data_IF_918898984066
#
_entry.id   IF_918898984066
#
_cell.length_a   1.000
_cell.length_b   1.000
_cell.length_c   1.000
_cell.angle_alpha   90.00
_cell.angle_beta   90.00
_cell.angle_gamma   90.00
#
_symmetry.space_group_name_H-M   'P 1'
#
loop_
_entity.id
_entity.type
_entity.pdbx_description
1 polymer ?
#
# COMPACT_ATOMS: atom_id res chain seq x y z
N UNK A 1 -18.61 -10.41 3.45
CA UNK A 1 -16.70 -10.67 3.55
C UNK A 1 -16.46 -10.22 2.18
N UNK A 2 -15.56 -8.95 2.09
CA UNK A 2 -15.48 -8.78 0.50
C UNK A 2 -13.58 -8.91 -0.03
N UNK A 3 -13.48 -9.50 -0.79
CA UNK A 3 -12.24 -10.03 -1.27
C UNK A 3 -11.09 -8.97 -0.65
N UNK A 4 -11.19 -7.76 -0.61
CA UNK A 4 -10.22 -6.86 0.11
C UNK A 4 -9.87 -7.00 1.55
N UNK A 5 -10.84 -7.59 2.25
CA UNK A 5 -10.68 -7.73 3.63
C UNK A 5 -9.77 -8.79 3.88
N UNK A 6 -9.59 -9.93 2.87
CA UNK A 6 -8.17 -10.88 3.51
C UNK A 6 -6.69 -10.94 2.10
N UNK A 7 -6.86 -9.68 1.77
CA UNK A 7 -6.27 -8.84 0.71
C UNK A 7 -4.63 -8.97 1.27
N UNK A 8 -3.91 -9.52 0.56
CA UNK A 8 -2.57 -8.86 0.70
C UNK A 8 -2.11 -8.73 -0.47
N UNK A 9 -1.65 -7.05 -0.95
CA UNK A 9 -1.61 -6.63 -1.96
C UNK A 9 0.20 -6.27 -1.96
N UNK A 10 0.49 -6.61 -3.27
CA UNK A 10 1.62 -6.19 -4.06
C UNK A 10 1.65 -4.85 -4.74
N UNK A 11 2.25 -3.89 -3.86
CA UNK A 11 2.79 -2.53 -4.88
C UNK A 11 3.51 -2.23 -5.89
N UNK A 12 3.41 -1.63 -7.02
CA UNK A 12 4.26 -1.45 -7.82
C UNK A 12 4.03 -0.39 -9.06
N UNK A 13 5.32 0.82 -8.72
CA UNK A 13 5.23 1.81 -9.66
C UNK A 13 5.72 1.10 -10.62
N UNK A 14 5.29 1.45 -11.98
CA UNK A 14 5.28 0.70 -12.67
C UNK A 14 6.51 1.33 -13.99
N UNK A 15 6.28 2.81 -13.88
CA UNK A 15 7.21 3.49 -15.12
C UNK A 15 8.83 3.52 -14.27
N UNK A 16 8.99 3.14 -12.65
CA UNK A 16 10.22 2.90 -12.24
C UNK A 16 10.85 1.46 -12.67
N UNK A 17 9.84 0.60 -12.28
CA UNK A 17 10.61 -1.09 -12.23
C UNK A 17 10.57 -1.12 -13.81
N UNK A 18 9.57 -0.85 -14.67
CA UNK A 18 10.27 -1.00 -16.08
C UNK A 18 11.85 -0.20 -16.76
N UNK A 19 11.94 0.62 -15.77
CA UNK A 19 12.89 1.24 -16.00
C UNK A 19 12.85 2.22 -17.63
N UNK A 20 11.30 3.22 -17.11
CA UNK A 20 11.36 3.83 -18.52
C UNK A 20 11.69 5.31 -18.22
N UNK A 21 11.97 5.60 -19.34
CA UNK A 21 12.34 7.53 -19.68
C UNK A 21 11.82 7.85 -18.30
N UNK A 22 12.47 9.05 -17.49
CA UNK A 22 11.56 10.16 -16.95
C UNK A 22 10.87 11.05 -17.22
N UNK A 23 11.06 11.46 -18.41
CA UNK A 23 9.83 12.36 -18.88
C UNK A 23 9.72 11.53 -20.03
N UNK A 24 8.03 11.56 -20.78
CA UNK A 24 7.68 10.73 -21.74
C UNK A 24 8.34 11.46 -23.12
N UNK A 25 8.58 10.74 -23.96
CA UNK A 25 9.54 10.51 -24.84
C UNK A 25 8.03 10.27 -26.31
N UNK A 26 7.49 9.52 -25.68
CA UNK A 26 6.53 8.54 -26.49
C UNK A 26 6.81 7.29 -27.18
N UNK A 27 8.01 6.84 -26.33
CA UNK A 27 8.45 5.57 -27.04
C UNK A 27 8.33 4.61 -25.77
N UNK A 28 7.70 3.34 -26.54
CA UNK A 28 7.30 2.37 -25.50
C UNK A 28 8.75 1.39 -24.93
N UNK A 29 8.84 1.18 -23.77
CA UNK A 29 9.86 0.41 -23.34
C UNK A 29 9.89 -1.11 -23.71
N UNK A 30 10.75 -1.67 -24.20
CA UNK A 30 10.49 -2.83 -24.71
C UNK A 30 10.28 -3.81 -23.52
N UNK A 31 9.79 -5.00 -23.23
CA UNK A 31 9.20 -5.94 -22.71
C UNK A 31 8.40 -5.29 -21.41
N UNK A 32 7.98 -4.27 -20.98
CA UNK A 32 7.73 -3.82 -19.88
C UNK A 32 6.47 -4.43 -19.14
N UNK A 33 5.20 -4.58 -20.10
CA UNK A 33 4.45 -5.90 -19.58
C UNK A 33 4.90 -7.32 -19.89
N UNK A 34 5.79 -7.36 -20.62
CA UNK A 34 6.43 -8.47 -20.09
C UNK A 34 7.01 -9.05 -18.33
N UNK A 35 7.66 -7.95 -18.33
CA UNK A 35 8.55 -7.38 -16.85
C UNK A 35 6.96 -7.32 -15.70
N UNK A 36 6.32 -6.58 -16.05
CA UNK A 36 4.88 -6.61 -15.51
C UNK A 36 4.56 -7.77 -14.99
N UNK A 37 4.45 -8.85 -15.93
CA UNK A 37 3.62 -10.53 -15.09
C UNK A 37 4.23 -11.35 -14.55
N UNK A 38 5.74 -10.71 -14.75
CA UNK A 38 7.07 -11.72 -14.27
C UNK A 38 6.92 -11.41 -12.48
N UNK A 39 6.66 -10.28 -12.12
CA UNK A 39 6.43 -9.08 -11.06
C UNK A 39 5.30 -9.91 -10.62
N UNK A 40 4.45 -9.94 -10.99
CA UNK A 40 2.90 -9.81 -10.59
C UNK A 40 2.94 -11.53 -9.92
N UNK A 41 3.52 -12.47 -10.89
CA UNK A 41 3.38 -13.65 -10.32
C UNK A 41 4.75 -14.08 -9.57
N UNK A 42 5.99 -13.15 -9.66
CA UNK A 42 6.15 -13.17 -8.07
C UNK A 42 5.64 -12.88 -7.05
N UNK A 43 4.62 -11.85 -6.67
CA UNK A 43 3.90 -11.59 -6.00
C UNK A 43 2.87 -13.00 -5.49
N UNK A 44 2.30 -13.34 -6.87
CA UNK A 44 1.59 -15.02 -6.55
C UNK A 44 2.45 -15.55 -5.72
N UNK A 45 3.69 -16.20 -6.34
CA UNK A 45 4.56 -16.89 -5.80
C UNK A 45 4.62 -16.65 -3.90
N UNK A 46 4.86 -15.40 -3.76
CA UNK A 46 5.02 -15.24 -2.16
C UNK A 46 3.51 -15.02 -1.53
N UNK A 47 2.67 -14.72 -1.85
CA UNK A 47 0.80 -14.98 -1.54
C UNK A 47 0.59 -13.51 -1.81
N UNK A 48 0.40 -13.04 -2.04
CA UNK A 48 -0.04 -11.81 -2.61
C UNK A 48 -1.19 -11.88 -3.32
N UNK A 49 -2.55 -11.67 -3.06
CA UNK A 49 -3.75 -11.67 -3.56
C UNK A 49 -4.41 -10.90 -4.36
N UNK A 50 -3.66 -9.81 -4.48
CA UNK A 50 -3.64 -8.36 -5.05
C UNK A 50 -2.48 -7.36 -5.68
N UNK A 51 -2.82 -6.93 -6.84
CA UNK A 51 -1.88 -6.12 -7.23
C UNK A 51 -2.27 -4.30 -7.36
N UNK A 52 -1.62 -3.93 -6.67
CA UNK A 52 -1.81 -2.36 -6.80
C UNK A 52 -0.41 -1.54 -7.65
N UNK A 53 -1.12 -1.29 -9.18
CA UNK A 53 -0.73 -0.81 -9.92
C UNK A 53 -0.20 0.25 -10.04
N UNK A 54 0.60 1.63 -10.21
CA UNK A 54 0.34 2.69 -10.24
C UNK A 54 1.27 4.30 -10.12
N UNK A 55 1.49 4.94 -10.79
CA UNK A 55 0.54 5.89 -11.64
C UNK A 55 0.71 4.62 -12.68
N UNK A 56 -0.39 4.66 -13.57
CA UNK A 56 -0.56 3.60 -14.98
C UNK A 56 -0.81 4.64 -15.96
N UNK A 57 -1.46 5.75 -16.00
CA UNK A 57 -2.16 6.60 -17.08
C UNK A 57 -1.49 7.14 -17.39
N UNK A 58 -1.32 7.85 -19.05
CA UNK A 58 -0.39 8.65 -19.81
C UNK A 58 -0.43 9.84 -18.99
N UNK A 59 1.03 9.86 -18.86
CA UNK A 59 1.71 11.33 -18.61
C UNK A 59 2.45 11.95 -19.15
N UNK A 60 3.49 12.81 -18.25
CA UNK A 60 4.22 13.50 -19.21
C UNK A 60 5.60 12.98 -18.44
N UNK A 61 5.60 13.24 -16.76
CA UNK A 61 6.87 12.84 -16.81
C UNK A 61 6.47 11.34 -15.40
N UNK A 62 6.22 11.73 -14.24
CA UNK A 62 6.36 10.90 -12.91
C UNK A 62 5.01 9.73 -12.92
N UNK A 63 3.92 10.25 -13.69
CA UNK A 63 2.78 9.44 -13.96
C UNK A 63 1.71 9.98 -13.25
N UNK A 64 2.42 11.32 -12.02
CA UNK A 64 1.09 11.46 -11.53
C UNK A 64 0.58 13.09 -11.90
N UNK A 65 1.39 13.93 -13.08
CA UNK A 65 0.96 14.55 -14.13
C UNK A 65 0.07 14.22 -15.10
N UNK A 66 -1.02 13.34 -14.68
CA UNK A 66 -1.46 12.94 -16.30
C UNK A 66 -2.53 13.41 -16.92
N UNK A 67 -2.21 13.22 -18.46
CA UNK A 67 -2.46 13.76 -19.05
C UNK A 67 -3.89 13.73 -20.23
N UNK A 68 -4.11 12.07 -20.30
CA UNK A 68 -4.73 11.07 -20.74
C UNK A 68 -5.24 9.96 -20.08
N UNK A 69 -6.24 10.08 -19.01
CA UNK A 69 -6.64 8.58 -18.07
C UNK A 69 -7.36 7.79 -19.22
N UNK A 70 -7.60 7.59 -20.68
CA UNK A 70 -7.83 6.35 -20.54
C UNK A 70 -6.89 5.84 -21.53
N UNK A 71 -5.55 6.03 -21.57
CA UNK A 71 -4.70 5.83 -22.78
C UNK A 71 -3.37 5.25 -21.50
N UNK A 72 -3.27 4.09 -21.25
CA UNK A 72 -1.71 3.46 -20.52
C UNK A 72 -1.15 4.30 -20.77
N UNK A 73 0.02 4.32 -20.10
CA UNK A 73 1.49 5.69 -20.47
C UNK A 73 2.32 4.79 -21.41
N UNK A 74 2.25 5.33 -22.53
CA UNK A 74 2.72 4.69 -23.54
C UNK A 74 4.27 4.29 -23.53
N UNK A 75 5.17 5.11 -22.41
CA UNK A 75 6.55 4.00 -22.36
C UNK A 75 5.89 2.83 -21.69
N UNK A 76 4.83 2.66 -21.17
CA UNK A 76 4.74 1.30 -20.48
C UNK A 76 4.35 0.06 -21.61
N UNK A 77 3.48 1.02 -22.24
CA UNK A 77 2.97 -0.19 -23.43
C UNK A 77 1.05 0.46 -24.09
N UNK A 78 0.27 -0.76 -23.85
CA UNK A 78 -0.70 -0.02 -24.86
C UNK A 78 -2.13 -0.47 -23.81
N UNK A 79 -3.28 0.00 -24.03
CA UNK A 79 -4.86 -0.62 -23.29
C UNK A 79 -4.95 -2.48 -23.40
N UNK A 80 -4.46 -2.42 -24.46
CA UNK A 80 -4.27 -4.18 -24.96
C UNK A 80 -3.51 -5.00 -23.92
N UNK A 81 -2.41 -4.34 -24.25
CA UNK A 81 -1.43 -5.15 -23.12
C UNK A 81 -1.61 -5.15 -21.58
N UNK A 82 -1.81 -3.85 -21.13
CA UNK A 82 -3.06 -3.92 -20.00
C UNK A 82 -4.01 -4.44 -19.42
N UNK A 83 -4.94 -4.69 -20.62
CA UNK A 83 -5.93 -5.45 -20.58
C UNK A 83 -5.56 -7.01 -20.18
N UNK A 84 -4.59 -7.85 -20.74
CA UNK A 84 -4.29 -8.65 -21.09
C UNK A 84 -3.38 -9.11 -19.77
N UNK A 85 -2.73 -8.15 -18.89
CA UNK A 85 -2.15 -8.17 -17.64
C UNK A 85 -3.10 -8.47 -16.55
N UNK A 86 -3.96 -7.69 -16.46
CA UNK A 86 -5.45 -7.59 -15.95
C UNK A 86 -5.80 -9.69 -15.82
N UNK A 87 -6.10 -9.70 -17.12
CA UNK A 87 -6.79 -11.20 -17.50
C UNK A 87 -5.84 -11.87 -16.41
N UNK A 88 -4.65 -12.21 -16.59
CA UNK A 88 -3.69 -12.89 -16.19
C UNK A 88 -3.71 -12.94 -14.80
N UNK A 89 -3.39 -11.72 -14.05
CA UNK A 89 -3.62 -11.33 -12.60
C UNK A 89 -4.80 -11.98 -12.08
N UNK A 90 -6.22 -12.14 -12.98
CA UNK A 90 -7.39 -13.01 -12.46
C UNK A 90 -7.05 -14.41 -12.54
N UNK A 91 -6.96 -14.73 -13.64
CA UNK A 91 -6.21 -16.07 -13.74
C UNK A 91 -5.65 -16.82 -12.46
N UNK A 92 -4.55 -16.07 -11.89
CA UNK A 92 -3.82 -16.31 -10.91
C UNK A 92 -4.77 -16.50 -9.59
N UNK A 93 -5.79 -15.61 -9.70
CA UNK A 93 -6.55 -15.37 -8.51
C UNK A 93 -6.38 -14.08 -7.68
N UNK A 94 -5.63 -13.28 -8.35
CA UNK A 94 -5.29 -11.95 -7.87
C UNK A 94 -6.07 -10.51 -8.65
N UNK A 95 -6.62 -10.04 -7.61
CA UNK A 95 -7.21 -8.57 -7.87
C UNK A 95 -6.41 -7.47 -8.49
N UNK A 96 -6.66 -6.63 -8.75
CA UNK A 96 -5.67 -5.38 -9.92
C UNK A 96 -6.49 -4.38 -9.32
N UNK A 97 -5.66 -3.58 -8.90
CA UNK A 97 -6.17 -1.93 -8.28
C UNK A 97 -5.23 -0.61 -9.24
N UNK A 98 -6.02 0.30 -9.78
CA UNK A 98 -4.97 1.28 -10.40
C UNK A 98 -4.82 2.48 -9.31
N UNK A 99 -3.83 3.57 -9.72
CA UNK A 99 -4.13 4.74 -9.38
C UNK A 99 -5.24 5.60 -9.76
N UNK A 100 -5.86 6.23 -9.17
CA UNK A 100 -6.81 7.69 -9.72
C UNK A 100 -6.70 9.10 -8.76
N UNK A 101 -5.41 9.51 -10.25
CA UNK A 101 -5.12 10.97 -9.83
C UNK A 101 -5.80 12.08 -10.46
N UNK A 102 -7.22 12.30 -9.26
CA UNK A 102 -8.40 12.89 -9.73
C UNK A 102 -7.98 14.40 -8.74
N UNK A 103 -6.97 14.79 -7.76
CA UNK A 103 -7.02 15.79 -7.37
C UNK A 103 -6.35 17.04 -8.51
N UNK A 104 -5.64 16.40 -9.44
CA UNK A 104 -4.53 17.63 -10.44
C UNK A 104 -4.60 16.23 -11.61
N UNK A 105 -4.15 17.38 -12.55
CA UNK A 105 -3.71 16.92 -13.73
C UNK A 105 -2.28 17.68 -14.10
N UNK A 106 -2.04 17.16 -15.29
CA UNK A 106 -0.76 17.88 -16.15
C UNK A 106 -0.88 18.41 -16.90
N UNK A 107 -0.28 19.38 -17.53
CA UNK A 107 -0.24 20.87 -18.07
C UNK A 107 -0.46 20.51 -19.47
N UNK A 108 -0.91 19.25 -20.03
CA UNK A 108 -0.76 18.64 -21.30
C UNK A 108 -2.06 17.96 -21.30
N UNK A 109 -2.86 18.15 -20.55
CA UNK A 109 -4.43 17.80 -20.45
C UNK A 109 -5.20 18.21 -21.01
N UNK A 110 -5.99 17.72 -22.05
CA UNK A 110 -6.88 18.37 -23.31
C UNK A 110 -7.40 19.73 -22.57
N UNK A 111 -8.17 19.75 -21.66
CA UNK A 111 -8.47 20.85 -20.96
C UNK A 111 -8.16 22.16 -20.30
N UNK A 112 -7.17 21.59 -19.98
CA UNK A 112 -6.34 22.76 -19.73
C UNK A 112 -5.01 23.59 -20.98
N UNK A 113 -5.00 22.47 -21.83
CA UNK A 113 -4.52 23.09 -23.29
C UNK A 113 -5.89 24.42 -24.01
N UNK A 114 -7.10 23.99 -23.24
CA UNK A 114 -8.02 24.99 -24.13
C UNK A 114 -7.98 25.81 -23.42
N UNK A 115 -7.54 25.99 -22.12
CA UNK A 115 -7.68 27.09 -21.16
C UNK A 115 -5.96 27.96 -21.30
N UNK A 116 -4.90 27.10 -21.75
CA UNK A 116 -3.71 27.23 -22.37
C UNK A 116 -4.07 28.54 -23.76
N UNK A 117 -4.65 27.69 -24.90
CA UNK A 117 -5.31 28.54 -25.97
C UNK A 117 -6.25 29.66 -25.89
N UNK A 118 -7.42 29.47 -24.97
CA UNK A 118 -8.72 30.50 -25.43
C UNK A 118 -8.49 31.22 -23.74
N UNK A 119 -7.56 31.38 -22.84
CA UNK A 119 -7.95 32.02 -22.11
C UNK A 119 -9.77 32.41 -20.97
N UNK A 120 -9.70 33.28 -21.26
CA UNK A 120 -10.98 33.76 -20.55
C UNK A 120 -12.37 33.03 -21.30
N UNK A 121 -11.94 32.53 -22.58
CA UNK A 121 -12.78 32.15 -23.73
C UNK A 121 -12.83 30.71 -23.33
N UNK A 122 -11.96 30.07 -22.72
CA UNK A 122 -12.31 28.55 -22.80
C UNK A 122 -13.22 27.91 -22.18
N UNK A 123 -13.24 27.46 -22.91
CA UNK A 123 -14.45 25.99 -22.83
C UNK A 123 -14.46 25.24 -21.34
N UNK A 124 -13.04 24.69 -20.92
CA UNK A 124 -13.16 24.09 -19.69
C UNK A 124 -12.41 24.60 -18.51
N UNK A 125 -12.39 26.51 -18.56
CA UNK A 125 -11.60 27.08 -17.65
C UNK A 125 -12.06 26.77 -15.86
N UNK A 126 -13.70 26.29 -15.60
CA UNK A 126 -14.27 26.69 -14.73
C UNK A 126 -13.93 24.75 -14.07
N UNK A 127 -13.27 24.14 -15.28
CA UNK A 127 -12.45 22.49 -14.48
C UNK A 127 -11.51 23.15 -13.57
N UNK A 128 -10.84 24.34 -13.52
CA UNK A 128 -9.68 24.58 -12.81
C UNK A 128 -10.16 25.44 -11.66
N UNK A 129 -9.09 25.60 -10.66
CA UNK A 129 -9.29 26.08 -9.32
C UNK A 129 -8.48 27.11 -9.78
N UNK A 130 -9.02 28.53 -8.82
CA UNK A 130 -7.89 29.74 -9.09
C UNK A 130 -7.79 30.53 -9.81
N UNK A 131 -7.98 30.05 -11.28
CA UNK A 131 -7.49 30.91 -12.23
C UNK A 131 -8.30 32.44 -11.89
N UNK A 132 -6.79 32.87 -12.34
CA UNK A 132 -6.51 34.22 -12.65
C UNK A 132 -5.91 34.98 -13.61
N UNK A 133 -6.08 35.23 -14.50
CA UNK A 133 -6.05 36.03 -15.88
C UNK A 133 -5.00 37.02 -16.00
N UNK A 134 -4.57 37.72 -14.61
CA UNK A 134 -3.97 38.93 -13.76
C UNK A 134 -2.80 38.31 -13.47
N UNK A 135 -2.16 37.56 -13.23
CA UNK A 135 -1.67 37.04 -13.14
C UNK A 135 -0.19 36.07 -13.96
N UNK A 136 1.29 35.08 -13.19
CA UNK A 136 1.53 34.56 -14.31
C UNK A 136 2.23 33.36 -13.32
N UNK A 137 3.08 32.60 -13.84
CA UNK A 137 3.83 31.33 -13.31
C UNK A 137 4.44 30.70 -13.97
N UNK A 138 6.01 30.18 -13.52
CA UNK A 138 7.25 29.80 -13.81
C UNK A 138 7.25 29.42 -15.42
N UNK A 139 6.28 28.68 -16.00
CA UNK A 139 5.67 28.60 -17.64
C UNK A 139 5.39 29.81 -18.78
N UNK A 140 5.10 31.22 -17.80
CA UNK A 140 5.14 32.49 -18.54
C UNK A 140 3.66 32.08 -19.36
N UNK A 141 2.69 31.14 -19.06
CA UNK A 141 1.22 31.19 -19.49
C UNK A 141 0.65 32.88 -19.49
N UNK A 142 0.65 33.72 -19.05
CA UNK A 142 0.11 34.75 -18.67
C UNK A 142 -0.97 35.19 -17.88
N UNK A 143 -1.52 33.81 -16.67
CA UNK A 143 -2.28 33.87 -16.11
C UNK A 143 -1.75 32.46 -14.89
N UNK A 144 -2.11 33.16 -13.56
CA UNK A 144 -1.85 32.05 -12.77
C UNK A 144 -3.44 31.11 -12.38
N UNK A 145 -2.85 29.83 -11.39
CA UNK A 145 -3.90 28.85 -11.47
C UNK A 145 -3.82 27.85 -9.70
N UNK A 146 -4.69 27.65 -9.17
CA UNK A 146 -4.43 26.53 -8.36
C UNK A 146 -3.41 25.45 -8.71
N UNK A 147 -2.67 24.63 -8.00
CA UNK A 147 -1.91 23.52 -7.80
C UNK A 147 -1.73 22.69 -6.54
N UNK A 148 -1.19 21.66 -7.04
CA UNK A 148 -0.76 20.66 -5.64
C UNK A 148 0.27 20.97 -5.35
N UNK A 149 0.74 20.53 -4.20
CA UNK A 149 1.86 21.17 -3.18
C UNK A 149 3.20 22.01 -3.61
N UNK A 150 2.43 23.44 -4.42
CA UNK A 150 3.27 24.29 -4.76
C UNK A 150 3.47 24.13 -6.71
N UNK A 151 3.80 23.26 -7.27
CA UNK A 151 4.22 22.58 -8.23
C UNK A 151 2.59 23.10 -9.44
N UNK A 152 3.05 24.25 -10.37
CA UNK A 152 2.38 24.35 -11.29
C UNK A 152 2.59 23.51 -12.54
N UNK A 153 3.29 22.77 -12.29
CA UNK A 153 3.16 21.20 -13.23
C UNK A 153 1.91 20.43 -12.86
N UNK A 154 1.62 20.21 -11.81
CA UNK A 154 0.48 19.55 -11.34
C UNK A 154 -0.96 20.38 -11.02
N UNK A 155 -1.80 20.65 -12.05
CA UNK A 155 -2.91 21.86 -12.27
C UNK A 155 -3.98 21.19 -11.22
N UNK A 156 -4.75 21.97 -10.21
CA UNK A 156 -5.33 21.34 -9.72
C UNK A 156 -7.09 22.03 -10.19
N UNK A 157 -7.65 20.18 -10.18
CA UNK A 157 -8.87 20.40 -10.92
C UNK A 157 -10.13 20.89 -10.10
N UNK A 158 -11.31 21.53 -10.84
CA UNK A 158 -12.21 21.17 -9.18
C UNK A 158 -13.16 20.58 -9.27
N UNK A 159 -13.12 19.68 -8.42
CA UNK A 159 -14.00 18.76 -8.31
C UNK A 159 -15.66 19.14 -7.71
N UNK A 160 -15.37 20.23 -7.50
CA UNK A 160 -17.10 20.87 -7.28
C UNK A 160 -17.92 21.24 -8.61
N UNK A 161 -17.29 20.92 -9.91
CA UNK A 161 -17.57 21.09 -11.07
C UNK A 161 -18.67 19.67 -11.37
N UNK A 162 -19.63 19.94 -11.84
CA UNK A 162 -20.18 18.36 -12.26
C UNK A 162 -19.38 18.20 -13.26
N UNK A 163 -18.82 18.71 -14.30
CA UNK A 163 -18.70 18.03 -15.69
C UNK A 163 -17.35 17.26 -15.29
N UNK A 164 -16.29 17.93 -14.00
CA UNK A 164 -15.42 17.59 -13.62
C UNK A 164 -15.76 15.50 -13.27
N UNK A 165 -16.38 16.46 -12.43
CA UNK A 165 -16.88 14.95 -11.82
C UNK A 165 -17.47 13.29 -12.76
N UNK A 166 -18.15 13.78 -13.80
CA UNK A 166 -18.76 13.27 -14.47
C UNK A 166 -17.81 12.65 -15.47
N UNK A 167 -16.87 13.49 -15.92
CA UNK A 167 -15.55 13.06 -16.33
C UNK A 167 -15.01 11.98 -16.09
N UNK A 168 -14.73 12.19 -14.54
CA UNK A 168 -13.55 10.85 -14.12
C UNK A 168 -14.68 9.56 -13.19
N UNK A 169 -16.08 9.89 -13.55
CA UNK A 169 -17.03 9.06 -13.38
C UNK A 169 -17.14 8.01 -14.61
N UNK A 170 -17.22 8.81 -15.95
CA UNK A 170 -17.02 8.19 -16.90
C UNK A 170 -16.11 7.10 -17.15
N UNK A 171 -14.75 8.09 -16.83
CA UNK A 171 -13.25 7.48 -16.72
C UNK A 171 -13.01 5.96 -16.04
N UNK A 172 -13.60 5.89 -14.74
CA UNK A 172 -14.13 5.15 -14.05
C UNK A 172 -14.77 3.92 -14.57
N UNK A 173 -16.05 4.10 -15.28
CA UNK A 173 -16.38 3.09 -15.98
C UNK A 173 -15.90 2.20 -17.14
N UNK A 174 -14.98 3.14 -18.28
CA UNK A 174 -14.03 2.71 -18.66
C UNK A 174 -13.24 2.01 -18.59
N UNK A 175 -12.38 2.03 -17.28
CA UNK A 175 -11.28 1.71 -16.86
C UNK A 175 -12.18 0.09 -16.52
N UNK A 176 -13.09 0.30 -15.86
CA UNK A 176 -13.95 -1.25 -15.48
C UNK A 176 -14.38 -1.97 -16.88
N UNK A 177 -15.24 -1.50 -17.06
CA UNK A 177 -15.84 -1.76 -18.97
C UNK A 177 -14.46 -2.48 -19.62
N UNK A 178 -13.13 -1.68 -20.01
CA UNK A 178 -11.99 -2.23 -20.62
C UNK A 178 -10.87 -2.88 -20.06
N UNK A 179 -10.76 -2.80 -18.93
CA UNK A 179 -9.70 -3.23 -18.09
C UNK A 179 -10.13 -4.70 -17.28
N UNK A 180 -11.84 -4.13 -16.88
CA UNK A 180 -11.78 -5.40 -15.52
C UNK A 180 -11.13 -4.86 -14.38
N UNK A 181 -10.44 -4.03 -13.86
CA UNK A 181 -10.11 -3.66 -12.57
C UNK A 181 -10.98 -3.42 -11.37
N UNK A 182 -10.39 -3.98 -10.26
CA UNK A 182 -10.96 -4.30 -8.92
C UNK A 182 -11.21 -3.24 -8.37
N UNK A 183 -10.64 -1.75 -8.26
CA UNK A 183 -10.44 -1.11 -7.34
C UNK A 183 -9.53 0.15 -8.26
N UNK A 184 -9.64 1.44 -7.19
CA UNK A 184 -8.95 2.42 -7.45
C UNK A 184 -8.17 2.90 -5.68
N UNK A 185 -6.86 3.22 -5.84
CA UNK A 185 -6.31 3.94 -4.93
C UNK A 185 -6.40 5.49 -5.25
N UNK A 186 -7.07 6.33 -4.48
CA UNK A 186 -7.11 7.96 -4.61
C UNK A 186 -5.54 8.49 -4.27
N UNK A 187 -5.19 8.99 -5.13
CA UNK A 187 -3.85 9.54 -5.19
C UNK A 187 -4.44 11.02 -4.06
N UNK A 188 -3.53 11.74 -2.89
CA UNK A 188 -3.66 12.89 -2.45
C UNK A 188 -5.34 12.54 -2.11
N UNK A 189 -5.90 11.85 -1.29
CA UNK A 189 -7.26 11.75 -1.07
C UNK A 189 -7.64 12.86 0.41
N UNK A 190 -6.68 12.88 0.76
CA UNK A 190 -6.65 14.28 2.09
C UNK A 190 -7.30 15.62 1.34
N UNK A 191 -7.09 15.54 0.20
CA UNK A 191 -7.05 17.01 -0.02
C UNK A 191 -8.72 17.16 -1.19
N UNK A 192 -8.95 15.70 -1.59
CA UNK A 192 -10.58 15.63 -2.31
C UNK A 192 -12.02 16.02 -1.81
N UNK A 193 -12.56 16.50 -2.82
CA UNK A 193 -13.75 17.30 -2.15
C UNK A 193 -14.82 15.83 -1.42
N UNK A 194 -15.28 15.98 -0.16
CA UNK A 194 -16.03 14.69 -0.21
C UNK A 194 -17.47 14.24 -0.63
N UNK A 195 -18.20 15.47 -1.37
CA UNK A 195 -18.94 15.27 -2.14
C UNK A 195 -18.76 14.23 -3.58
N UNK A 196 -17.42 14.51 -4.18
CA UNK A 196 -17.05 13.62 -5.48
C UNK A 196 -16.44 12.19 -4.82
N UNK A 197 -15.74 12.38 -3.07
CA UNK A 197 -15.84 10.95 -3.12
C UNK A 197 -17.24 10.07 -2.30
N UNK A 198 -18.28 10.70 -1.91
CA UNK A 198 -19.44 9.99 -1.87
C UNK A 198 -19.82 9.85 -3.38
N UNK A 199 -19.73 10.56 -4.34
CA UNK A 199 -20.07 10.37 -6.08
C UNK A 199 -19.20 8.92 -5.76
N UNK A 200 -17.97 8.66 -6.06
CA UNK A 200 -17.29 7.65 -6.14
C UNK A 200 -17.72 6.29 -5.28
N UNK A 201 -18.21 6.41 -4.24
CA UNK A 201 -18.64 5.62 -3.23
C UNK A 201 -20.25 4.77 -4.02
N UNK A 202 -20.88 5.72 -4.54
CA UNK A 202 -22.15 5.42 -4.87
C UNK A 202 -21.83 5.17 -6.42
N UNK A 203 -20.80 5.40 -7.27
CA UNK A 203 -20.38 4.50 -8.68
C UNK A 203 -20.44 3.66 -8.22
N UNK A 204 -18.81 3.09 -7.52
CA UNK A 204 -18.31 1.58 -6.81
C UNK A 204 -19.35 0.50 -6.48
N UNK A 205 -20.46 0.89 -5.84
CA UNK A 205 -21.52 0.17 -5.32
C UNK A 205 -22.58 -0.19 -7.04
N UNK A 206 -22.53 0.41 -7.97
CA UNK A 206 -22.89 0.06 -8.84
C UNK A 206 -22.75 -0.32 -9.96
N UNK A 207 -21.13 0.03 -10.75
CA UNK A 207 -19.93 -0.95 -11.52
C UNK A 207 -19.78 -2.14 -11.48
N UNK A 208 -18.95 -3.09 -10.61
CA UNK A 208 -18.70 -3.85 -9.87
C UNK A 208 -18.72 -4.07 -8.48
N UNK A 209 -19.52 -5.30 -7.98
CA UNK A 209 -19.56 -6.15 -7.02
C UNK A 209 -18.40 -5.84 -6.48
N UNK A 210 -18.14 -5.28 -4.64
CA UNK A 210 -16.66 -5.36 -4.03
C UNK A 210 -15.45 -4.54 -5.02
N UNK A 211 -16.25 -3.66 -5.78
CA UNK A 211 -14.75 -2.59 -6.70
C UNK A 211 -14.60 -1.79 -4.96
N UNK A 212 -13.58 -1.83 -4.98
CA UNK A 212 -12.60 -1.43 -3.58
C UNK A 212 -12.20 0.21 -4.14
N UNK A 213 -12.52 1.43 -2.95
CA UNK A 213 -12.05 2.55 -3.01
C UNK A 213 -10.41 2.79 -1.49
N UNK A 214 -9.70 2.55 -2.13
CA UNK A 214 -8.74 2.98 -1.16
C UNK A 214 -8.30 4.47 -1.26
N UNK A 215 -7.97 5.23 0.01
CA UNK A 215 -7.47 6.57 -0.08
C UNK A 215 -6.06 6.52 0.24
N UNK A 216 -5.02 7.75 -0.28
CA UNK A 216 -4.03 7.83 0.21
C UNK A 216 -4.35 9.31 1.50
N UNK A 217 -4.08 8.89 3.01
CA UNK A 217 -4.37 9.62 3.68
C UNK A 217 -3.00 9.88 4.80
N UNK A 218 -2.41 11.06 5.07
CA UNK A 218 -1.18 10.80 5.70
C UNK A 218 -1.43 11.48 6.92
N UNK A 219 -2.32 12.27 7.02
CA UNK A 219 -2.58 12.59 8.77
C UNK A 219 -4.09 12.93 8.77
N UNK A 220 -4.28 12.80 10.03
CA UNK A 220 -5.84 13.51 10.19
C UNK A 220 -6.39 12.31 11.26
N UNK A 221 -7.85 12.56 11.53
CA UNK A 221 -8.84 11.40 11.91
C UNK A 221 -9.40 10.41 10.44
N UNK A 222 -8.56 9.55 10.38
CA UNK A 222 -9.15 8.27 9.05
C UNK A 222 -10.50 8.63 9.08
N UNK A 223 -11.30 7.73 10.15
CA UNK A 223 -12.97 7.75 9.82
C UNK A 223 -13.00 8.70 9.24
N UNK A 224 -13.13 10.07 8.87
CA UNK A 224 -13.49 11.17 8.00
C UNK A 224 -13.43 10.79 6.74
N UNK A 225 -12.84 9.84 5.94
CA UNK A 225 -12.73 9.11 4.77
C UNK A 225 -12.67 7.85 5.00
N UNK A 226 -12.29 6.76 5.88
CA UNK A 226 -12.62 5.36 5.48
C UNK A 226 -13.89 5.21 6.35
N UNK A 227 -15.00 5.11 5.93
CA UNK A 227 -16.36 4.91 6.49
C UNK A 227 -17.48 4.28 5.31
N UNK A 228 -18.80 4.01 5.80
CA UNK A 228 -19.68 3.13 4.98
C UNK A 228 -20.05 4.45 3.39
N UNK A 229 -20.04 5.36 3.85
CA UNK A 229 -20.23 6.84 2.67
C UNK A 229 -19.08 7.25 1.71
N UNK A 230 -17.73 6.70 2.05
CA UNK A 230 -17.16 7.29 1.20
C UNK A 230 -16.19 6.21 0.95
N UNK A 231 -14.99 6.39 1.51
CA UNK A 231 -13.57 4.86 1.13
C UNK A 231 -13.81 3.80 1.97
N UNK A 232 -13.59 2.36 1.27
CA UNK A 232 -13.57 1.60 2.03
C UNK A 232 -12.43 0.99 2.89
N UNK A 233 -10.97 2.32 2.73
CA UNK A 233 -9.83 2.08 3.51
C UNK A 233 -9.19 3.20 3.14
N UNK A 234 -8.40 3.83 3.79
CA UNK A 234 -7.05 4.75 3.75
C UNK A 234 -5.95 3.93 4.05
N UNK A 235 -4.66 4.64 3.33
CA UNK A 235 -3.34 4.43 4.10
C UNK A 235 -2.96 4.42 5.36
N UNK A 236 -2.08 3.96 6.50
CA UNK A 236 -1.80 3.82 7.55
C UNK A 236 -0.58 4.41 7.66
N UNK A 237 -0.50 5.68 7.48
CA UNK A 237 1.09 6.73 7.44
C UNK A 237 1.43 6.42 9.05
N UNK A 238 0.56 6.57 9.90
CA UNK A 238 0.59 6.45 11.50
C UNK A 238 1.08 5.17 11.85
N UNK A 239 0.55 4.22 11.48
CA UNK A 239 1.29 3.02 11.87
C UNK A 239 3.00 2.86 10.95
N UNK A 240 2.68 2.95 9.61
CA UNK A 240 4.10 3.08 9.06
C UNK A 240 5.17 3.77 9.73
N UNK A 241 4.58 5.48 10.59
CA UNK A 241 5.52 5.96 11.26
C UNK A 241 6.56 5.11 12.79
N UNK A 242 5.25 4.79 13.46
CA UNK A 242 5.08 3.67 14.37
C UNK A 242 5.91 2.96 14.10
N UNK A 243 6.11 1.87 13.43
CA UNK A 243 6.82 0.81 12.82
C UNK A 243 8.22 1.16 12.90
N UNK A 244 8.59 2.11 11.99
CA UNK A 244 10.57 2.33 12.18
C UNK A 244 10.59 3.05 12.75
N UNK A 245 10.15 3.97 13.92
CA UNK A 245 10.45 4.76 15.43
C UNK A 245 10.82 3.69 16.50
N UNK A 246 9.29 3.49 16.07
CA UNK A 246 8.99 2.28 17.56
C UNK A 246 10.22 1.18 17.87
N UNK A 247 10.85 0.62 16.37
CA UNK A 247 11.57 -0.17 16.34
C UNK A 247 13.22 0.35 16.86
N UNK A 248 13.12 1.62 16.26
CA UNK A 248 14.59 2.67 16.36
C UNK A 248 14.46 2.98 18.28
N UNK A 249 13.89 3.00 18.59
CA UNK A 249 13.31 3.76 20.24
C UNK A 249 13.39 2.37 20.99
N UNK A 250 13.61 0.98 20.33
CA UNK A 250 13.02 -0.15 21.24
C UNK A 250 11.58 0.21 22.14
N UNK A 251 10.12 0.73 21.52
CA UNK A 251 9.30 1.35 22.36
C UNK A 251 8.40 0.76 21.43
N UNK A 252 7.72 -0.55 21.89
CA UNK A 252 6.50 -1.26 21.30
C UNK A 252 5.46 -0.56 21.68
N UNK A 253 5.19 0.44 22.96
CA UNK A 253 3.89 1.18 23.28
C UNK A 253 3.54 2.44 22.23
N UNK A 254 4.43 2.90 21.06
CA UNK A 254 4.54 3.35 20.33
C UNK A 254 2.86 2.99 19.09
N UNK A 255 3.63 1.81 19.24
CA UNK A 255 2.87 0.69 17.82
C UNK A 255 1.46 0.12 18.26
N UNK A 256 1.85 -0.46 20.06
CA UNK A 256 0.76 -1.11 20.43
C UNK A 256 -0.55 0.26 20.62
N UNK A 257 -0.26 1.54 21.26
CA UNK A 257 -0.99 2.89 21.49
C UNK A 257 -1.39 3.19 19.64
N UNK A 258 -1.07 3.00 18.73
CA UNK A 258 -1.45 3.68 17.70
C UNK A 258 -2.56 2.82 17.31
N UNK A 259 -2.19 1.53 17.07
CA UNK A 259 -2.90 0.49 16.73
C UNK A 259 -4.63 0.46 17.44
N UNK A 260 -4.58 0.68 18.80
CA UNK A 260 -5.85 0.71 20.18
C UNK A 260 -6.33 1.90 19.51
N UNK A 261 -5.67 3.17 19.46
CA UNK A 261 -6.26 4.24 18.74
C UNK A 261 -7.16 4.57 17.39
N UNK A 262 -6.46 3.99 16.76
CA UNK A 262 -6.91 3.40 15.35
C UNK A 262 -8.04 2.69 15.45
N UNK A 263 -8.20 1.20 15.76
CA UNK A 263 -8.84 0.48 15.75
C UNK A 263 -10.50 1.25 16.48
N UNK A 264 -9.89 1.70 17.38
CA UNK A 264 -11.21 2.92 18.08
C UNK A 264 -11.75 3.42 17.30
N UNK A 265 -10.90 4.64 16.63
CA UNK A 265 -11.81 5.28 15.58
C UNK A 265 -12.03 4.49 14.42
N UNK A 266 -11.78 4.12 13.56
CA UNK A 266 -11.92 3.30 12.12
C UNK A 266 -12.96 2.45 12.48
N UNK A 267 -13.78 1.92 13.95
CA UNK A 267 -13.90 0.28 14.25
C UNK A 267 -13.92 -0.27 13.31
N UNK A 268 -14.48 -0.87 12.23
CA UNK A 268 -14.47 -2.38 11.65
C UNK A 268 -13.45 -2.22 10.20
N UNK A 269 -13.00 -0.90 10.40
CA UNK A 269 -12.47 -0.58 9.09
C UNK A 269 -11.42 -1.18 8.79
N UNK A 270 -10.64 -1.35 7.35
CA UNK A 270 -9.49 -2.35 7.48
C UNK A 270 -8.36 -1.39 6.88
N UNK A 271 -6.94 -0.80 7.77
CA UNK A 271 -7.00 0.32 7.35
C UNK A 271 -5.84 -0.24 6.13
N UNK A 272 -5.23 -0.15 5.23
CA UNK A 272 -4.02 -0.46 4.41
C UNK A 272 -2.57 0.28 5.20
N UNK A 273 -2.22 -1.34 5.68
CA UNK A 273 -0.69 -1.31 6.24
C UNK A 273 0.64 -1.87 5.00
N UNK A 274 1.46 -0.77 5.30
CA UNK A 274 2.74 -0.83 4.48
C UNK A 274 4.29 -0.39 5.57
N UNK A 275 5.39 -1.30 5.02
CA UNK A 275 6.42 -0.73 5.97
C UNK A 275 7.26 0.46 5.15
N UNK A 276 6.69 0.40 3.71
CA UNK A 276 7.90 1.71 2.83
C UNK A 276 6.54 1.45 1.76
N UNK A 277 7.17 2.43 0.52
CA UNK A 277 5.87 3.11 -0.40
C UNK A 277 6.84 3.64 -1.04
N UNK A 278 6.57 4.10 -2.80
CA UNK A 278 7.33 4.52 -3.93
C UNK A 278 7.20 6.04 -2.94
N UNK A 279 6.81 6.97 -1.89
CA UNK A 279 7.00 7.93 -1.28
C UNK A 279 8.07 8.49 -0.10
N UNK A 280 8.07 7.12 -0.07
CA UNK A 280 9.14 7.23 1.68
C UNK A 280 10.25 6.62 1.75
N UNK A 281 10.86 6.69 2.33
CA UNK A 281 12.64 5.95 2.03
C UNK A 281 12.55 4.36 2.50
N UNK A 282 12.98 3.89 1.81
CA UNK A 282 13.00 2.25 2.44
C UNK A 282 12.93 1.97 3.60
N UNK A 283 12.22 0.76 4.62
CA UNK A 283 12.87 0.49 5.24
C UNK A 283 14.17 0.13 5.92
N UNK A 284 15.42 -0.41 5.12
CA UNK A 284 16.02 -0.99 5.36
C UNK A 284 17.32 0.81 5.77
N UNK A 285 16.62 1.71 5.18
CA UNK A 285 17.20 3.07 5.59
C UNK A 285 16.61 4.07 6.59
N UNK A 286 15.24 3.67 7.26
CA UNK A 286 15.01 4.01 8.62
C UNK A 286 15.52 3.18 9.31
N UNK A 287 15.71 1.70 9.06
CA UNK A 287 15.85 1.44 10.53
C UNK A 287 17.43 1.50 10.89
N UNK A 288 17.95 1.49 12.07
CA UNK A 288 19.42 1.15 13.15
C UNK A 288 19.36 0.07 12.96
N UNK A 289 18.78 -0.70 13.22
CA UNK A 289 18.72 -2.27 13.44
C UNK A 289 18.19 -2.86 11.81
N UNK A 290 18.81 -3.67 11.32
CA UNK A 290 18.33 -4.27 9.92
C UNK A 290 17.50 -5.61 10.29
N UNK A 291 17.47 -6.08 11.46
CA UNK A 291 16.99 -7.53 12.23
C UNK A 291 15.57 -7.08 12.27
N UNK A 292 14.98 -6.08 11.97
CA UNK A 292 13.80 -5.61 12.58
C UNK A 292 13.07 -5.52 11.78
N UNK A 293 13.99 -5.25 10.05
CA UNK A 293 12.54 -5.50 9.21
C UNK A 293 11.86 -6.99 9.24
N UNK A 294 12.23 -8.07 10.00
CA UNK A 294 11.83 -9.52 10.34
C UNK A 294 10.61 -9.19 11.30
N UNK A 295 10.67 -8.47 12.30
CA UNK A 295 9.58 -7.81 13.38
C UNK A 295 8.43 -7.01 12.49
N UNK A 296 8.78 -5.68 11.70
CA UNK A 296 7.78 -5.28 10.96
C UNK A 296 6.93 -5.68 9.95
N UNK A 297 7.18 -6.60 9.13
CA UNK A 297 7.32 -7.30 8.00
C UNK A 297 6.23 -8.53 8.67
N UNK A 298 6.25 -9.22 9.98
CA UNK A 298 5.33 -10.00 10.98
C UNK A 298 4.12 -9.00 11.26
N UNK A 299 4.84 -7.63 11.72
CA UNK A 299 3.43 -6.82 12.45
C UNK A 299 2.90 -6.23 11.25
N UNK A 300 3.20 -6.03 9.89
CA UNK A 300 2.28 -5.85 8.92
C UNK A 300 1.18 -6.80 8.12
N UNK A 301 1.46 -8.06 8.85
CA UNK A 301 0.78 -9.06 8.04
C UNK A 301 -0.35 -9.52 9.29
N UNK A 302 0.16 -8.99 10.61
CA UNK A 302 -0.61 -9.95 11.67
C UNK A 302 -1.86 -8.99 12.92
N UNK A 303 -0.94 -7.43 12.46
CA UNK A 303 -2.07 -6.55 13.05
C UNK A 303 -3.42 -6.18 12.35
N UNK A 304 -4.54 -5.38 13.11
CA UNK A 304 -5.49 -5.60 12.24
C UNK A 304 -5.16 -4.57 10.99
N UNK A 305 -5.41 -5.13 9.85
CA UNK A 305 -5.79 -4.25 8.53
C UNK A 305 -5.54 -5.37 7.64
N UNK A 306 -4.93 -4.41 6.11
CA UNK A 306 -4.87 -4.82 5.24
C UNK A 306 -3.25 -4.72 4.66
N UNK A 307 -2.20 -5.50 4.50
CA UNK A 307 -1.03 -5.70 4.34
C UNK A 307 -0.59 -5.69 3.01
N UNK A 308 -0.06 -4.73 2.39
CA UNK A 308 1.14 -4.50 1.43
C UNK A 308 2.71 -4.25 1.52
N UNK A 309 2.72 -5.14 0.53
CA UNK A 309 4.45 -5.25 0.08
C UNK A 309 4.59 -4.05 -0.92
N UNK A 310 5.76 -3.33 -0.65
CA UNK A 310 5.71 -2.61 -2.19
C UNK A 310 7.70 -3.16 -3.02
N UNK A 311 7.23 -3.32 -4.26
CA UNK A 311 8.22 -3.89 -4.93
C UNK A 311 9.52 -3.86 -4.31
N UNK A 312 10.32 -4.73 -4.59
CA UNK A 312 11.73 -4.87 -3.52
C UNK A 312 11.61 -4.68 -2.43
N UNK A 313 10.76 -4.68 -1.77
CA UNK A 313 10.93 -4.61 -0.14
C UNK A 313 11.06 -5.97 0.62
N UNK A 314 10.43 -7.17 -0.22
CA UNK A 314 10.76 -8.61 -0.16
C UNK A 314 12.14 -8.84 -0.09
N UNK A 315 12.76 -8.15 -0.64
CA UNK A 315 14.55 -8.31 -0.85
C UNK A 315 15.51 -7.46 0.51
N UNK A 316 14.22 -6.76 1.12
CA UNK A 316 15.28 -5.96 2.18
C UNK A 316 16.00 -4.63 1.01
N UNK A 317 15.87 -3.97 -0.34
CA UNK A 317 16.48 -2.95 -1.49
C UNK A 317 16.19 -1.71 -0.52
N UNK A 318 17.71 -1.02 -0.58
CA UNK A 318 17.71 0.30 -0.08
C UNK A 318 17.30 1.25 -1.19
N UNK A 319 16.37 2.35 -0.65
CA UNK A 319 16.32 3.56 -1.26
C UNK A 319 16.34 4.38 -0.70
N UNK A 320 16.87 6.16 -0.54
CA UNK A 320 16.93 6.83 -0.18
C UNK A 320 16.18 8.31 -0.96
N UNK A 321 15.50 8.79 -0.37
CA UNK A 321 15.01 10.06 -0.88
C UNK A 321 16.09 10.68 -1.11
N UNK A 322 16.41 11.48 -2.77
CA UNK A 322 17.47 12.56 -2.88
C UNK A 322 16.72 13.94 -2.69
N UNK A 323 17.42 14.87 -3.26
CA UNK A 323 16.91 16.37 -3.09
C UNK A 323 15.67 16.43 -4.23
N UNK A 324 14.73 16.54 -4.02
CA UNK A 324 14.11 17.13 -5.25
C UNK A 324 13.80 15.94 -5.99
N UNK A 325 14.05 14.84 -5.98
CA UNK A 325 13.91 13.26 -6.42
C UNK A 325 13.07 12.27 -5.69
N UNK A 326 12.07 12.11 -6.39
CA UNK A 326 12.05 10.04 -5.52
C UNK A 326 12.23 8.93 -6.03
N UNK A 327 12.63 9.65 -7.76
CA UNK A 327 13.44 8.42 -8.55
C UNK A 327 14.25 7.20 -7.33
N UNK A 328 15.06 7.41 -6.75
CA UNK A 328 15.78 6.43 -5.67
C UNK A 328 15.17 5.37 -5.15
N UNK A 329 13.91 5.95 -5.16
CA UNK A 329 12.54 5.15 -4.30
C UNK A 329 12.01 4.08 -5.23
N UNK A 330 11.97 4.35 -6.46
CA UNK A 330 11.22 3.76 -7.95
C UNK A 330 12.39 2.71 -8.56
N UNK A 331 13.55 2.12 -7.97
CA UNK A 331 13.98 1.06 -9.23
C UNK A 331 13.97 0.80 -10.06
N UNK A 332 14.48 0.93 -11.40
CA UNK A 332 14.60 -0.64 -12.19
C UNK A 332 15.13 -2.09 -11.52
N UNK A 333 14.32 -2.96 -11.08
CA UNK A 333 14.62 -4.36 -10.99
C UNK A 333 14.51 -5.04 -11.80
N UNK A 334 15.50 -6.32 -11.73
CA UNK A 334 15.04 -7.36 -12.43
C UNK A 334 15.18 -8.80 -11.58
N UNK A 335 14.16 -9.67 -11.86
CA UNK A 335 14.03 -10.62 -10.65
C UNK A 335 14.88 -12.11 -11.12
N UNK A 336 15.64 -11.49 -12.19
CA UNK A 336 16.75 -12.91 -12.64
C UNK A 336 18.10 -12.81 -10.94
N UNK A 337 17.86 -11.02 -10.50
CA UNK A 337 18.78 -10.93 -9.59
C UNK A 337 18.88 -11.41 -8.19
N UNK A 338 17.92 -12.22 -8.14
CA UNK A 338 17.16 -12.47 -6.99
C UNK A 338 16.41 -14.20 -6.72
N UNK A 339 16.87 -14.40 -7.90
CA UNK A 339 16.98 -16.26 -7.90
C UNK A 339 17.03 -16.86 -7.06
N UNK A 340 15.89 -17.10 -6.25
CA UNK A 340 16.36 -18.53 -5.08
C UNK A 340 16.32 -17.26 -3.71
N UNK A 341 16.17 -16.31 -3.74
CA UNK A 341 15.58 -15.30 -2.76
C UNK A 341 15.17 -15.71 -1.63
N UNK A 342 14.08 -16.65 -1.99
CA UNK A 342 12.74 -17.37 -0.86
C UNK A 342 13.59 -18.09 0.25
N UNK A 343 15.18 -18.72 -0.43
CA UNK A 343 15.87 -20.03 -0.16
C UNK A 343 17.08 -19.51 0.62
N UNK A 344 17.46 -18.20 0.50
CA UNK A 344 18.96 -17.59 0.46
C UNK A 344 18.32 -16.41 1.36
N UNK A 345 17.66 -15.70 1.11
CA UNK A 345 17.59 -14.10 1.74
C UNK A 345 16.35 -14.26 3.27
N UNK A 346 16.91 -13.87 4.09
CA UNK A 346 16.21 -13.90 5.51
C UNK A 346 14.75 -13.41 5.33
N UNK A 347 14.68 -11.74 4.50
CA UNK A 347 13.79 -11.42 4.46
C UNK A 347 12.67 -11.70 3.54
N UNK A 348 13.23 -12.33 2.18
CA UNK A 348 11.91 -12.86 1.16
C UNK A 348 11.77 -13.81 2.10
N UNK A 349 12.75 -14.81 2.52
CA UNK A 349 11.91 -15.99 3.32
C UNK A 349 10.51 -15.97 4.48
N UNK A 350 10.99 -14.93 5.04
CA UNK A 350 10.04 -14.61 5.54
C UNK A 350 8.75 -13.69 5.48
N UNK A 351 8.75 -13.04 3.90
CA UNK A 351 7.41 -12.77 3.35
C UNK A 351 6.88 -14.01 2.39
N UNK A 352 7.22 -14.81 2.25
CA UNK A 352 6.52 -16.00 1.54
C UNK A 352 6.42 -16.82 2.87
N UNK A 353 6.97 -17.12 3.69
CA UNK A 353 5.98 -17.50 4.63
C UNK A 353 4.63 -17.14 5.05
N UNK A 354 4.93 -15.73 5.76
CA UNK A 354 3.95 -14.47 6.07
C UNK A 354 2.49 -14.70 5.12
N UNK A 355 3.28 -14.67 3.87
CA UNK A 355 2.00 -14.88 2.48
C UNK A 355 0.74 -16.23 2.76
N UNK A 356 2.08 -17.04 3.18
CA UNK A 356 1.64 -19.09 3.06
C UNK A 356 0.46 -18.79 4.21
N UNK A 357 0.43 -18.25 5.23
CA UNK A 357 0.46 -18.40 6.81
C UNK A 357 -0.90 -17.16 6.49
N UNK A 358 -0.92 -15.92 6.18
CA UNK A 358 -2.13 -15.45 5.87
C UNK A 358 -3.69 -16.28 4.96
N UNK A 359 -2.97 -17.19 4.19
CA UNK A 359 -3.94 -17.70 3.11
C UNK A 359 -4.48 -18.92 4.20
N UNK A 360 -3.77 -19.42 4.46
CA UNK A 360 -3.90 -20.76 5.81
C UNK A 360 -4.79 -20.67 7.35
N UNK A 361 -4.32 -19.51 7.70
CA UNK A 361 -5.07 -19.31 9.23
C UNK A 361 -6.24 -17.79 9.49
N UNK A 362 -7.17 -17.91 9.00
CA UNK A 362 -7.62 -17.36 9.03
C UNK A 362 -8.01 -16.02 10.44
N UNK A 363 -7.83 -16.68 11.17
CA UNK A 363 -7.29 -16.01 12.51
C UNK A 363 -6.42 -14.81 12.14
N UNK A 364 -5.03 -14.57 11.37
CA UNK A 364 -4.57 -13.74 10.76
C UNK A 364 -5.44 -12.85 10.25
N UNK A 365 -6.62 -12.82 9.85
CA UNK A 365 -7.36 -12.25 9.45
C UNK A 365 -8.50 -11.17 9.79
N UNK A 366 -9.86 -12.43 10.24
CA UNK A 366 -10.62 -12.49 11.12
C UNK A 366 -10.59 -12.35 12.52
N UNK A 367 -9.33 -12.69 13.05
CA UNK A 367 -9.19 -13.04 14.74
C UNK A 367 -9.09 -11.36 15.48
N UNK A 368 -10.03 -11.47 16.46
CA UNK A 368 -9.91 -10.27 17.37
C UNK A 368 -8.08 -9.99 17.98
N UNK A 369 -7.75 -9.50 18.05
CA UNK A 369 -6.62 -8.89 18.70
C UNK A 369 -6.47 -8.79 19.94
N UNK A 370 -6.08 -9.77 21.11
CA UNK A 370 -5.87 -9.53 22.19
C UNK A 370 -4.55 -9.14 22.42
N UNK A 371 -3.74 -8.41 23.47
CA UNK A 371 -2.66 -7.76 24.24
C UNK A 371 -2.10 -8.65 25.28
N UNK A 372 -1.53 -9.27 25.29
CA UNK A 372 -1.23 -10.62 26.02
C UNK A 372 -0.25 -9.53 27.07
N UNK A 373 0.94 -8.90 26.35
CA UNK A 373 2.12 -8.78 27.51
C UNK A 373 2.82 -7.65 26.34
N UNK A 374 2.94 -6.17 27.16
CA UNK A 374 3.62 -4.93 26.63
C UNK A 374 4.58 -4.83 27.56
N UNK A 375 5.85 -4.45 26.86
CA UNK A 375 6.85 -3.43 27.49
C UNK A 375 7.31 -2.44 26.58
N UNK A 376 8.36 -1.95 26.59
CA UNK A 376 8.84 -0.79 25.61
C UNK A 376 10.12 -1.81 24.76
N UNK A 377 11.12 -2.81 25.30
CA UNK A 377 11.13 -3.75 24.15
C UNK A 377 10.27 -5.59 23.49
N UNK A 378 9.59 -5.71 24.37
CA UNK A 378 8.82 -6.96 24.13
C UNK A 378 7.64 -6.89 24.15
N UNK A 379 6.69 -7.06 22.93
CA UNK A 379 5.51 -7.30 22.84
C UNK A 379 4.63 -8.68 22.50
N UNK A 380 3.45 -8.97 23.27
CA UNK A 380 3.04 -10.23 22.82
C UNK A 380 1.54 -9.95 22.54
N UNK A 381 1.07 -10.45 21.34
CA UNK A 381 -0.80 -10.40 21.56
C UNK A 381 -0.76 -11.33 20.05
N UNK A 382 -2.04 -12.69 20.48
CA UNK A 382 -2.99 -13.62 20.27
C UNK A 382 -4.24 -12.88 19.17
N UNK A 383 -4.01 -13.28 17.95
CA UNK A 383 -5.14 -13.18 16.75
C UNK A 383 -6.11 -14.30 17.13
N UNK A 384 -7.33 -14.09 17.76
CA UNK A 384 -8.42 -15.32 18.32
C UNK A 384 -9.56 -15.21 17.53
N UNK A 385 -9.77 -16.42 16.97
CA UNK A 385 -10.81 -16.77 15.89
C UNK A 385 -11.89 -18.21 16.36
N UNK A 386 -12.81 -18.14 16.74
CA UNK A 386 -13.35 -19.63 17.05
C UNK A 386 -13.25 -20.80 17.63
N UNK A 387 -11.82 -20.02 19.38
CA UNK A 387 -11.23 -20.65 20.04
C UNK A 387 -10.07 -21.53 19.56
N UNK A 388 -9.74 -21.19 18.45
CA UNK A 388 -8.26 -20.96 17.82
C UNK A 388 -7.73 -19.85 17.97
N UNK A 389 -6.01 -19.86 18.08
CA UNK A 389 -5.00 -18.61 18.27
C UNK A 389 -3.71 -18.54 17.56
N UNK A 390 -3.44 -17.64 17.35
CA UNK A 390 -2.01 -17.55 16.88
C UNK A 390 -1.48 -16.29 17.71
N UNK A 391 -0.40 -16.54 18.57
CA UNK A 391 0.58 -15.69 19.19
C UNK A 391 1.48 -15.06 18.53
N UNK A 392 1.65 -13.64 18.36
CA UNK A 392 2.77 -13.18 18.05
C UNK A 392 3.60 -12.63 19.18
N UNK A 393 4.84 -12.76 18.80
CA UNK A 393 5.85 -12.21 20.15
C UNK A 393 7.10 -11.83 19.37
N UNK A 394 7.07 -10.56 19.82
CA UNK A 394 8.66 -9.74 19.59
C UNK A 394 9.73 -9.22 20.78
N UNK A 395 10.60 -8.64 20.39
CA UNK A 395 11.68 -8.93 21.21
C UNK A 395 12.39 -7.91 20.39
N UNK A 396 12.80 -6.34 20.65
CA UNK A 396 13.33 -5.82 19.75
C UNK A 396 14.13 -5.16 20.47
N UNK A 397 14.79 -5.64 21.74
CA UNK A 397 15.92 -5.50 22.69
C UNK A 397 17.25 -6.23 22.69
N UNK A 398 18.17 -5.73 22.39
CA UNK A 398 19.83 -6.32 22.33
C UNK A 398 20.47 -7.49 23.34
N UNK A 399 19.10 -7.64 23.99
CA UNK A 399 19.50 -8.82 25.25
C UNK A 399 18.13 -10.21 25.10
N UNK A 400 18.42 -11.20 25.06
CA UNK A 400 17.56 -12.00 25.14
C UNK A 400 16.18 -11.85 26.05
N UNK A 401 15.13 -12.08 26.04
CA UNK A 401 14.10 -11.89 27.04
C UNK A 401 12.94 -13.33 27.22
N UNK A 402 12.44 -13.28 28.31
CA UNK A 402 11.86 -13.84 28.71
C UNK A 402 10.00 -13.31 28.98
N UNK A 403 9.58 -13.74 28.05
CA UNK A 403 7.91 -13.36 28.21
C UNK A 403 7.01 -14.07 28.76
N UNK A 404 5.95 -14.05 29.97
CA UNK A 404 4.78 -14.42 30.56
C UNK A 404 3.83 -14.60 30.76
N UNK A 405 2.71 -14.86 30.42
CA UNK A 405 1.39 -14.25 29.89
C UNK A 405 0.46 -15.44 30.06
N UNK A 406 -0.86 -14.71 30.42
CA UNK A 406 -2.22 -16.28 30.48
C UNK A 406 -2.19 -16.22 28.74
N UNK A 407 -3.19 -17.07 28.67
CA UNK A 407 -3.35 -17.69 27.15
C UNK A 407 -5.25 -17.21 27.10
N UNK A 408 -5.15 -16.79 25.61
CA UNK A 408 -6.74 -16.13 25.60
C UNK A 408 -7.56 -17.65 25.35
N UNK A 409 -6.68 -18.82 25.27
CA UNK A 409 -7.49 -20.03 24.95
C UNK A 409 -7.06 -20.90 25.32
N UNK A 410 -7.75 -22.63 25.44
CA UNK A 410 -6.93 -23.58 26.23
C UNK A 410 -5.80 -24.12 25.13
N UNK A 411 -5.00 -24.10 25.44
CA UNK A 411 -3.63 -25.14 24.77
C UNK A 411 -2.98 -25.70 25.65
N UNK A 412 -2.31 -26.75 24.90
CA UNK A 412 -1.14 -27.48 26.07
C UNK A 412 0.20 -27.18 25.04
N UNK A 413 0.51 -27.48 23.70
CA UNK A 413 1.69 -27.51 23.22
C UNK A 413 1.56 -25.59 22.13
N UNK A 414 2.45 -25.16 21.74
CA UNK A 414 2.72 -24.11 20.30
C UNK A 414 3.63 -24.56 19.64
N UNK A 415 3.37 -23.96 18.41
CA UNK A 415 3.96 -24.20 16.72
C UNK A 415 4.72 -23.11 16.67
N UNK A 416 5.73 -22.93 16.78
CA UNK A 416 6.14 -21.91 15.67
C UNK A 416 6.28 -22.01 14.01
N UNK A 417 5.89 -21.15 13.68
CA UNK A 417 5.74 -20.91 12.26
C UNK A 417 6.48 -20.61 11.42
N UNK A 418 7.41 -19.49 11.74
CA UNK A 418 8.47 -19.51 10.84
C UNK A 418 10.08 -20.04 11.64
N UNK A 419 9.64 -21.28 12.12
CA UNK A 419 11.01 -21.77 12.61
C UNK A 419 11.72 -22.19 10.98
N UNK A 420 11.04 -22.61 10.10
CA UNK A 420 11.97 -23.22 8.91
C UNK A 420 12.40 -21.82 7.76
N UNK A 421 11.59 -20.81 8.00
CA UNK A 421 12.96 -19.35 7.75
C UNK A 421 14.59 -19.11 7.33
N UNK A 422 14.98 -18.65 6.50
CA UNK A 422 16.18 -18.43 6.55
C UNK A 422 16.82 -17.24 7.75
N UNK A 423 17.74 -17.63 8.34
CA UNK A 423 17.97 -17.17 9.86
C UNK A 423 17.06 -17.07 10.94
N UNK A 424 16.04 -17.84 11.11
CA UNK A 424 15.27 -18.52 12.41
C UNK A 424 16.09 -18.62 13.31
N UNK A 425 15.84 -18.03 14.14
CA UNK A 425 16.42 -18.70 15.67
C UNK A 425 15.45 -19.83 16.97
N UNK A 426 16.59 -20.53 17.30
CA UNK A 426 15.39 -21.56 18.28
C UNK A 426 15.01 -20.60 19.44
N UNK A 427 13.66 -21.08 19.71
CA UNK A 427 13.04 -20.31 21.07
C UNK A 427 12.38 -21.46 21.76
N UNK A 428 12.19 -21.18 22.62
CA UNK A 428 11.79 -22.02 23.88
C UNK A 428 10.42 -22.05 24.15
N UNK A 429 9.65 -22.79 24.18
CA UNK A 429 8.01 -22.08 24.72
C UNK A 429 7.77 -23.39 25.81
N UNK A 430 6.97 -22.98 26.99
CA UNK A 430 6.03 -23.97 27.86
C UNK A 430 4.63 -23.52 28.28
N UNK A 431 3.92 -24.33 28.57
CA UNK A 431 2.74 -23.86 28.85
C UNK A 431 2.16 -24.72 30.18
N UNK A 432 2.30 -24.07 31.19
CA UNK A 432 1.50 -24.74 32.57
C UNK A 432 0.16 -23.59 33.05
N UNK A 433 -0.81 -24.28 33.36
CA UNK A 433 -2.11 -23.99 33.80
C UNK A 433 -2.50 -22.76 33.49
N UNK A 434 -2.30 -22.62 31.73
CA UNK A 434 -2.78 -21.91 31.02
C UNK A 434 -2.04 -20.68 30.69
N UNK A 435 -0.94 -20.62 31.14
CA UNK A 435 0.07 -19.47 31.26
C UNK A 435 1.55 -20.08 30.30
N UNK A 436 1.57 -19.04 29.35
CA UNK A 436 2.64 -19.28 28.29
C UNK A 436 4.09 -18.49 29.14
N UNK A 437 4.69 -19.35 28.75
CA UNK A 437 6.34 -18.87 29.63
C UNK A 437 7.27 -18.97 27.53
N UNK A 438 7.94 -17.93 26.85
CA UNK A 438 8.49 -17.67 25.57
C UNK A 438 9.97 -17.33 26.23
N UNK A 439 10.84 -17.82 25.81
CA UNK A 439 12.25 -17.36 25.50
C UNK A 439 12.85 -16.92 24.64
N UNK A 440 12.94 -15.80 23.95
CA UNK A 440 13.16 -15.15 22.95
C UNK A 440 14.72 -14.47 22.55
N UNK A 441 15.54 -15.02 21.72
CA UNK A 441 16.74 -14.32 21.55
C UNK A 441 16.47 -12.80 21.23
N UNK A 442 17.63 -11.90 21.64
CA UNK A 442 17.52 -10.30 21.25
C UNK A 442 17.43 -10.33 19.66
N UNK A 443 16.36 -9.28 19.13
CA UNK A 443 16.20 -8.69 18.36
C UNK A 443 15.44 -9.80 17.05
N UNK A 444 15.08 -10.87 17.62
CA UNK A 444 13.80 -11.46 17.22
C UNK A 444 12.23 -11.73 17.58
N UNK A 445 11.43 -11.88 16.55
CA UNK A 445 10.52 -12.35 16.57
C UNK A 445 9.85 -13.36 15.47
N UNK A 446 8.42 -14.27 16.02
CA UNK A 446 7.87 -15.03 15.53
C UNK A 446 6.46 -15.28 16.05
N UNK A 447 5.59 -16.02 15.13
CA UNK A 447 4.32 -16.29 15.07
C UNK A 447 4.27 -18.15 15.82
N UNK A 448 3.04 -17.93 16.71
CA UNK A 448 3.18 -19.31 17.47
C UNK A 448 1.83 -19.81 17.78
N UNK A 449 1.32 -20.85 16.62
CA UNK A 449 0.17 -21.26 16.45
C UNK A 449 0.19 -22.41 17.97
N UNK A 450 -1.09 -22.30 18.72
CA UNK A 450 -1.53 -23.02 20.15
C UNK A 450 -1.95 -24.13 19.35
N UNK A 451 -1.59 -25.19 20.19
CA UNK A 451 -2.44 -26.11 20.14
C UNK A 451 -3.01 -26.81 21.25
N UNK A 452 -3.83 -27.43 21.19
CA UNK A 452 -5.06 -28.45 22.36
C UNK A 452 -4.05 -29.23 22.46
#
# INVERSE_FOLDING_TARGET
MAWYDNAVFYHIYPLGLCGCAHENDGQPTPGAFEKLNAWAQHAADIGCTAIYIGPLFESGSHGYDTIDYRLVDRRLGTNTEFKDFVAQCHARGQKVIVDGVFNHVGRDFFAFQDLKANRENARYKDWFCDVNFWGNNEYNDGFSYGNWGGFNLLVKLNQRNPEVQNYHYDTIRFWVDEFDIDGIRLDAADVLDFDFMRGLRRLANEIKPEFWLMGEVIHGDYSRWANPEMLHSVTNYELHKGLWSGHNDHNYFEIAHTMRRLQGLCHDTRLYLFSDNHDVERLPNKLRNREHIRHIAILVYTLWGIPSIYYGSEFGIEGKKEWGSDWPLRPCLELSDYKDAVNTNPVTSVYAALGKLKAQLPELTWGEVKELQLTTQCYAFARVLDGEACVVVLNNGDSPAQLEFQLPVEASAAKDLLADTVGAQPIMTGIEWGRMKVQLPSNYATILKLEK
#
